data_IF_376374562523
#
_entry.id   IF_376374562523
#
_cell.length_a   1.000
_cell.length_b   1.000
_cell.length_c   1.000
_cell.angle_alpha   90.00
_cell.angle_beta   90.00
_cell.angle_gamma   90.00
#
_symmetry.space_group_name_H-M   'P 1'
#
loop_
_entity.id
_entity.type
_entity.pdbx_description
1 polymer ?
#
# COMPACT_ATOMS: atom_id res chain seq x y z
N UNK A 1 -15.83 11.86 50.56
CA UNK A 1 -16.26 11.99 49.44
C UNK A 1 -15.73 12.36 48.00
N UNK A 2 -15.73 11.04 47.62
CA UNK A 2 -15.49 11.15 46.01
C UNK A 2 -13.25 10.87 45.62
N UNK A 3 -13.12 10.01 45.53
CA UNK A 3 -12.11 9.31 45.16
C UNK A 3 -12.33 9.72 43.92
N UNK A 4 -11.66 10.39 43.21
CA UNK A 4 -11.71 10.55 41.49
C UNK A 4 -10.81 9.82 40.57
N UNK A 5 -11.26 8.41 40.95
CA UNK A 5 -10.56 7.52 40.28
C UNK A 5 -10.49 7.68 38.63
N UNK A 6 -8.47 8.17 38.25
CA UNK A 6 -8.59 8.37 37.02
C UNK A 6 -8.61 6.90 36.27
N UNK A 7 -9.58 6.41 36.03
CA UNK A 7 -9.72 5.50 34.93
C UNK A 7 -8.57 5.16 33.94
N UNK A 8 -7.42 4.25 33.86
CA UNK A 8 -6.66 4.33 32.55
C UNK A 8 -7.56 3.86 31.93
N UNK A 9 -7.45 4.89 30.47
CA UNK A 9 -8.20 4.87 29.23
C UNK A 9 -7.07 3.66 28.63
N UNK A 10 -8.12 2.83 28.27
CA UNK A 10 -7.32 1.37 28.02
C UNK A 10 -6.58 1.88 26.54
N UNK A 11 -4.93 1.22 26.54
CA UNK A 11 -4.21 0.48 25.86
C UNK A 11 -4.55 -0.20 24.75
N UNK A 12 -4.78 0.70 23.57
CA UNK A 12 -5.59 -0.48 22.58
C UNK A 12 -5.00 0.22 21.15
N UNK A 13 -4.26 1.08 20.74
CA UNK A 13 -4.03 1.26 19.98
C UNK A 13 -2.02 1.05 19.74
N UNK A 14 -1.62 0.21 19.07
CA UNK A 14 -0.20 -0.06 18.97
C UNK A 14 0.52 1.26 17.66
N UNK A 15 -0.65 1.87 17.32
CA UNK A 15 -0.17 3.13 16.47
C UNK A 15 0.65 4.17 17.17
N UNK A 16 1.52 5.29 17.05
CA UNK A 16 2.09 6.29 17.96
C UNK A 16 1.51 7.32 18.29
N UNK A 17 0.21 7.53 17.30
CA UNK A 17 -1.02 8.29 17.37
C UNK A 17 -2.21 7.61 17.93
N UNK A 18 -2.73 8.22 18.97
CA UNK A 18 -4.21 7.50 18.71
C UNK A 18 -5.29 8.12 17.52
N UNK A 19 -6.57 6.86 17.04
CA UNK A 19 -6.96 6.65 15.84
C UNK A 19 -8.42 7.92 16.11
N UNK A 20 -8.49 9.06 15.80
CA UNK A 20 -9.46 9.74 15.85
C UNK A 20 -10.79 9.05 15.06
N UNK A 21 -11.48 9.00 16.04
CA UNK A 21 -12.97 8.20 15.55
C UNK A 21 -13.79 9.25 14.95
N UNK A 22 -14.20 10.41 15.29
CA UNK A 22 -14.85 11.49 15.06
C UNK A 22 -14.36 12.77 14.35
N UNK A 23 -14.41 12.61 13.24
CA UNK A 23 -13.50 13.73 12.14
C UNK A 23 -14.56 15.16 12.14
N UNK A 24 -13.88 16.02 12.55
CA UNK A 24 -14.86 17.11 12.56
C UNK A 24 -14.92 17.74 11.45
N UNK A 25 -14.24 17.38 10.36
CA UNK A 25 -13.80 17.87 8.34
C UNK A 25 -15.05 17.30 7.86
N UNK A 26 -15.60 17.55 7.65
CA UNK A 26 -16.82 16.89 6.27
C UNK A 26 -16.07 15.99 5.14
N UNK A 27 -14.72 16.30 4.71
CA UNK A 27 -14.04 15.69 3.73
C UNK A 27 -13.71 14.03 3.75
N UNK A 28 -13.11 14.36 5.51
CA UNK A 28 -12.95 13.16 6.32
C UNK A 28 -13.83 12.38 6.29
N UNK A 29 -14.77 12.86 7.03
CA UNK A 29 -16.34 11.66 7.62
C UNK A 29 -16.57 11.24 6.33
N UNK A 30 -16.81 11.93 5.10
CA UNK A 30 -17.15 11.09 3.41
C UNK A 30 -16.28 10.28 3.20
N UNK A 31 -14.18 10.33 3.16
CA UNK A 31 -13.72 9.58 3.63
C UNK A 31 -13.97 8.01 4.29
N UNK A 32 -14.16 8.59 5.59
CA UNK A 32 -14.42 7.43 6.51
C UNK A 32 -15.95 6.14 5.86
N UNK A 33 -16.79 7.00 5.45
CA UNK A 33 -17.69 6.05 5.24
C UNK A 33 -17.41 5.57 3.38
N UNK A 34 -17.36 6.11 3.23
CA UNK A 34 -16.47 5.50 1.76
C UNK A 34 -15.23 4.10 2.18
N UNK A 35 -14.27 4.53 2.82
CA UNK A 35 -13.60 3.36 3.50
C UNK A 35 -14.46 2.23 4.14
N UNK A 36 -15.46 2.89 5.10
CA UNK A 36 -16.35 1.66 5.59
C UNK A 36 -17.30 0.83 4.69
N UNK A 37 -17.39 1.29 3.43
CA UNK A 37 -18.33 0.68 2.69
C UNK A 37 -17.71 -0.13 1.40
N UNK A 38 -16.32 0.22 1.35
CA UNK A 38 -15.49 -0.51 0.43
C UNK A 38 -15.00 -1.65 1.27
N UNK A 39 -14.16 -1.35 2.28
CA UNK A 39 -13.47 -2.32 3.24
C UNK A 39 -13.67 -2.72 4.51
N UNK A 40 -15.31 -2.54 4.53
CA UNK A 40 -16.36 -2.89 5.84
C UNK A 40 -15.55 -2.43 6.92
N UNK A 41 -14.26 -1.45 6.85
CA UNK A 41 -13.91 -0.77 8.01
C UNK A 41 -13.24 0.79 7.72
N UNK A 42 -13.42 1.59 8.68
CA UNK A 42 -12.31 2.66 8.47
C UNK A 42 -10.97 1.68 8.18
N UNK A 43 -10.15 2.50 7.25
CA UNK A 43 -8.96 2.37 7.16
C UNK A 43 -8.25 3.00 8.12
N UNK A 44 -6.73 2.35 9.09
CA UNK A 44 -6.59 3.28 10.38
C UNK A 44 -5.82 4.22 9.52
N UNK A 45 -5.07 4.11 8.53
CA UNK A 45 -3.84 5.20 8.10
C UNK A 45 -4.96 7.05 7.40
N UNK A 46 -6.27 6.50 7.53
CA UNK A 46 -7.48 7.67 7.65
C UNK A 46 -7.54 8.36 8.96
N UNK A 47 -7.61 7.71 10.31
CA UNK A 47 -7.70 7.94 11.38
C UNK A 47 -6.55 8.44 12.13
N UNK A 48 -5.34 7.93 11.67
CA UNK A 48 -4.26 8.10 12.49
C UNK A 48 -3.50 9.61 11.63
N UNK A 49 -3.10 9.40 10.63
CA UNK A 49 -2.40 10.78 9.57
C UNK A 49 -3.64 11.95 8.96
N UNK A 50 -4.02 11.32 8.19
CA UNK A 50 -4.66 12.16 7.34
C UNK A 50 -5.97 12.94 8.33
N UNK A 51 -6.67 12.30 9.51
CA UNK A 51 -7.78 13.42 10.22
C UNK A 51 -7.22 14.56 10.83
N UNK A 52 -5.58 14.23 10.92
CA UNK A 52 -5.01 15.52 11.53
C UNK A 52 -4.28 16.74 10.78
N UNK A 53 -4.32 16.31 9.31
CA UNK A 53 -4.10 17.16 8.06
C UNK A 53 -4.83 17.77 7.80
N UNK A 54 -4.43 19.23 7.07
CA UNK A 54 -5.47 19.87 5.86
C UNK A 54 -5.71 18.97 5.16
N UNK A 55 -7.37 18.62 4.56
CA UNK A 55 -7.89 17.71 3.64
C UNK A 55 -7.24 17.47 2.21
N UNK A 56 -6.10 18.48 1.58
CA UNK A 56 -5.37 18.82 0.41
C UNK A 56 -4.40 17.12 0.72
N UNK A 57 -3.62 16.97 1.63
CA UNK A 57 -3.00 15.94 1.79
C UNK A 57 -3.79 14.42 1.57
N UNK A 58 -5.09 14.57 1.93
CA UNK A 58 -6.14 13.01 1.73
C UNK A 58 -6.47 13.18 0.45
N UNK A 59 -6.46 14.77 -0.44
CA UNK A 59 -6.91 15.00 -1.42
C UNK A 59 -5.35 14.32 -2.80
N UNK A 60 -4.49 14.86 -2.23
CA UNK A 60 -3.38 14.31 -2.65
C UNK A 60 -3.55 12.48 -2.93
N UNK A 61 -3.65 12.18 -1.67
CA UNK A 61 -3.55 10.37 -2.19
C UNK A 61 -4.51 9.79 -2.55
N UNK A 62 -5.66 10.46 -2.61
CA UNK A 62 -6.59 9.99 -3.78
C UNK A 62 -6.17 10.39 -4.98
N UNK A 63 -5.42 11.55 -5.33
CA UNK A 63 -4.88 11.80 -6.93
C UNK A 63 -3.82 11.07 -7.53
N UNK A 64 -2.94 10.16 -6.30
CA UNK A 64 -2.32 9.24 -6.74
C UNK A 64 -3.58 7.83 -7.13
N UNK A 65 -3.89 7.36 -6.31
CA UNK A 65 -5.03 6.33 -6.97
C UNK A 65 -5.61 6.33 -8.37
N UNK A 66 -6.22 8.13 -8.66
CA UNK A 66 -6.50 8.60 -9.89
C UNK A 66 -5.58 8.15 -10.84
N UNK A 67 -4.22 8.76 -10.94
CA UNK A 67 -2.95 8.56 -11.37
C UNK A 67 -2.88 7.08 -11.82
N UNK A 68 -3.18 6.25 -10.70
CA UNK A 68 -2.73 4.35 -11.11
C UNK A 68 -3.73 3.90 -12.51
N UNK A 69 -4.85 5.20 -12.19
CA UNK A 69 -6.27 4.21 -13.35
C UNK A 69 -5.39 5.03 -14.67
N UNK A 70 -4.39 5.93 -14.61
CA UNK A 70 -3.41 6.25 -16.25
C UNK A 70 -2.77 5.34 -16.57
N UNK A 71 -2.23 4.45 -15.66
CA UNK A 71 -0.72 3.63 -16.09
C UNK A 71 -1.34 2.76 -17.54
N UNK A 72 -0.35 2.40 -17.90
CA UNK A 72 -0.35 1.64 -19.13
C UNK A 72 -0.31 0.25 -19.28
N UNK A 73 0.98 0.46 -17.82
CA UNK A 73 1.39 -1.11 -17.39
C UNK A 73 0.25 -2.40 -16.92
N UNK A 74 -0.31 -3.40 -17.29
CA UNK A 74 -1.01 -4.62 -16.84
C UNK A 74 -1.09 -4.33 -15.31
N UNK A 75 -2.51 -4.44 -14.96
CA UNK A 75 -2.93 -4.00 -13.63
C UNK A 75 -1.86 -4.88 -12.23
N UNK A 76 -2.08 -6.44 -12.70
CA UNK A 76 -1.53 -7.21 -12.22
C UNK A 76 0.17 -7.06 -11.58
N UNK A 77 0.52 -6.32 -12.40
CA UNK A 77 1.90 -5.54 -12.35
C UNK A 77 2.25 -4.54 -11.78
N UNK A 78 1.74 -3.65 -11.52
CA UNK A 78 1.55 -2.70 -11.00
C UNK A 78 1.33 -2.99 -9.24
N UNK A 79 0.21 -3.89 -9.22
CA UNK A 79 0.41 -4.59 -7.88
C UNK A 79 1.21 -5.54 -7.32
N UNK A 80 1.98 -6.20 -7.90
CA UNK A 80 3.37 -6.79 -8.14
C UNK A 80 4.17 -6.08 -7.70
N UNK A 81 4.70 -4.76 -8.23
CA UNK A 81 5.79 -3.64 -7.90
C UNK A 81 5.43 -2.99 -6.98
N UNK A 82 4.15 -2.79 -6.04
CA UNK A 82 3.93 -1.85 -4.96
C UNK A 82 3.91 -2.92 -4.27
N UNK A 83 3.19 -4.49 -3.97
CA UNK A 83 3.90 -5.46 -3.00
C UNK A 83 5.15 -5.53 -2.90
N UNK A 84 5.82 -5.81 -4.07
CA UNK A 84 7.46 -5.81 -3.50
C UNK A 84 8.09 -4.76 -2.50
N UNK A 85 7.87 -3.44 -3.15
CA UNK A 85 8.31 -2.35 -2.49
C UNK A 85 7.71 -2.49 -1.20
N UNK A 86 6.53 -2.54 -0.49
CA UNK A 86 6.26 -2.91 0.62
C UNK A 86 6.27 -3.95 0.95
N UNK A 87 7.12 -4.79 0.51
CA UNK A 87 7.29 -6.37 1.26
C UNK A 87 9.09 -5.84 1.60
N UNK A 88 10.14 -5.00 1.12
CA UNK A 88 11.37 -4.79 1.41
C UNK A 88 11.08 -3.98 2.32
N UNK A 89 10.18 -2.64 1.90
CA UNK A 89 10.00 -1.51 3.58
C UNK A 89 9.29 -2.26 4.48
N UNK A 90 9.25 -3.54 4.80
CA UNK A 90 8.17 -4.18 5.77
C UNK A 90 7.02 -3.14 6.17
N UNK A 91 6.09 -2.67 5.27
CA UNK A 91 5.30 -2.41 5.61
C UNK A 91 3.95 -2.79 6.08
N UNK A 92 3.74 -3.91 6.83
CA UNK A 92 2.85 -4.44 7.21
C UNK A 92 0.88 -3.68 6.54
N UNK A 93 0.65 -2.67 6.88
CA UNK A 93 -0.50 -2.23 6.00
C UNK A 93 -0.34 -2.03 4.53
N UNK A 94 0.41 -2.15 3.93
CA UNK A 94 0.60 -2.01 3.11
C UNK A 94 0.48 -3.01 2.03
N UNK A 95 1.35 -4.24 2.18
CA UNK A 95 0.63 -5.85 2.22
C UNK A 95 -0.40 -5.98 2.17
N UNK A 96 -1.25 -5.72 3.23
CA UNK A 96 -2.33 -6.17 3.80
C UNK A 96 -3.57 -5.36 3.01
N UNK A 97 -3.30 -4.30 2.17
CA UNK A 97 -4.33 -3.57 1.63
C UNK A 97 -4.13 -4.25 0.17
N UNK A 98 -2.93 -4.37 -0.52
CA UNK A 98 -2.15 -4.84 -1.67
C UNK A 98 -2.99 -6.14 -1.64
N UNK A 99 -2.83 -6.99 -0.83
CA UNK A 99 -3.54 -8.46 -0.24
C UNK A 99 -5.20 -8.78 -0.98
N UNK A 100 -5.37 -7.71 0.13
CA UNK A 100 -6.87 -7.82 -0.48
C UNK A 100 -7.56 -7.14 -1.84
N UNK A 101 -6.80 -6.41 -2.28
CA UNK A 101 -6.96 -5.69 -4.06
C UNK A 101 -6.78 -6.77 -4.79
N UNK A 102 -5.69 -7.98 -4.57
CA UNK A 102 -5.17 -8.64 -5.33
C UNK A 102 -6.85 -9.73 -5.72
N UNK A 103 -7.01 -9.89 -4.36
CA UNK A 103 -8.56 -10.86 -3.69
C UNK A 103 -9.22 -10.25 -4.75
N UNK A 104 -9.93 -9.05 -4.56
CA UNK A 104 -11.05 -8.39 -5.10
C UNK A 104 -10.75 -8.64 -6.61
N UNK A 105 -9.99 -8.49 -7.25
CA UNK A 105 -9.04 -8.18 -8.43
C UNK A 105 -9.33 -9.26 -8.70
N UNK A 106 -9.63 -10.32 -8.18
CA UNK A 106 -9.07 -11.86 -8.56
C UNK A 106 -7.81 -12.28 -9.49
N UNK A 107 -7.00 -11.86 -8.77
CA UNK A 107 -5.47 -11.55 -9.72
C UNK A 107 -4.85 -12.99 -9.04
N UNK A 108 -3.64 -13.41 -9.43
CA UNK A 108 -2.95 -14.69 -9.11
C UNK A 108 -2.40 -14.74 -8.04
N UNK A 109 -3.22 -14.56 -6.80
CA UNK A 109 -2.69 -14.90 -5.29
C UNK A 109 -1.50 -15.80 -5.06
N UNK A 110 -0.95 -16.76 -5.86
CA UNK A 110 0.10 -17.47 -5.66
C UNK A 110 1.61 -17.02 -6.18
N UNK A 111 1.47 -15.68 -7.03
CA UNK A 111 2.39 -14.86 -7.68
C UNK A 111 2.58 -14.42 -6.26
N UNK A 112 1.68 -13.64 -5.68
CA UNK A 112 2.01 -12.57 -4.89
C UNK A 112 2.32 -13.32 -3.58
N UNK A 113 1.74 -14.59 -3.31
CA UNK A 113 2.59 -15.66 -2.23
C UNK A 113 3.77 -15.56 -2.35
N UNK A 114 4.17 -15.75 -3.18
CA UNK A 114 5.22 -16.29 -3.73
C UNK A 114 6.63 -15.28 -4.37
N UNK A 115 6.01 -14.14 -3.88
CA UNK A 115 7.02 -12.89 -4.61
C UNK A 115 8.40 -12.57 -3.61
N UNK A 116 8.60 -12.94 -3.21
CA UNK A 116 9.82 -12.72 -2.09
C UNK A 116 10.87 -13.66 -2.81
N UNK A 117 10.28 -14.98 -3.85
CA UNK A 117 11.22 -15.95 -4.75
C UNK A 117 11.16 -15.79 -6.25
N UNK A 118 10.50 -14.37 -5.72
CA UNK A 118 10.34 -14.33 -7.68
C UNK A 118 11.51 -14.56 -8.62
N UNK A 119 12.75 -14.66 -8.22
CA UNK A 119 14.09 -14.98 -8.97
C UNK A 119 14.25 -16.36 -9.37
N UNK A 120 13.55 -17.18 -8.65
CA UNK A 120 13.57 -18.64 -8.89
C UNK A 120 12.19 -19.25 -8.99
N UNK A 121 10.91 -18.94 -8.65
CA UNK A 121 9.83 -18.86 -8.63
C UNK A 121 9.31 -18.92 -10.50
N UNK A 122 8.89 -20.17 -11.08
CA UNK A 122 8.42 -20.34 -12.20
C UNK A 122 6.89 -19.82 -12.40
N UNK A 123 6.29 -19.11 -11.03
CA UNK A 123 5.28 -18.57 -11.55
C UNK A 123 5.54 -16.69 -12.29
N UNK A 124 6.85 -16.51 -12.32
CA UNK A 124 7.08 -15.18 -12.93
C UNK A 124 7.77 -15.45 -13.90
N UNK A 125 7.21 -14.49 -15.58
CA UNK A 125 7.78 -14.20 -16.51
C UNK A 125 9.10 -13.50 -16.62
N UNK A 126 9.91 -13.31 -17.62
CA UNK A 126 11.40 -13.06 -17.45
C UNK A 126 11.21 -11.58 -17.43
N UNK A 127 9.93 -10.82 -18.41
CA UNK A 127 9.62 -9.57 -18.11
C UNK A 127 8.78 -8.80 -16.67
N UNK A 128 8.41 -10.00 -15.69
CA UNK A 128 7.85 -9.35 -14.67
C UNK A 128 9.57 -9.39 -13.88
N UNK A 129 10.67 -10.58 -14.08
CA UNK A 129 11.58 -10.51 -13.47
C UNK A 129 12.53 -9.36 -13.59
N UNK A 130 12.40 -8.89 -14.78
CA UNK A 130 13.24 -7.78 -15.09
C UNK A 130 12.54 -6.21 -14.03
N UNK A 131 11.42 -5.83 -14.02
CA UNK A 131 10.97 -5.08 -13.25
C UNK A 131 11.18 -5.47 -11.75
N UNK A 132 10.62 -6.34 -11.63
CA UNK A 132 10.93 -6.91 -10.09
C UNK A 132 12.69 -6.57 -9.64
N UNK A 133 13.71 -7.20 -10.51
CA UNK A 133 15.14 -6.64 -10.40
C UNK A 133 15.15 -5.75 -10.23
N UNK A 134 14.71 -4.70 -11.17
CA UNK A 134 14.79 -3.03 -10.88
C UNK A 134 14.44 -2.24 -10.10
N UNK A 135 13.03 -2.41 -9.43
CA UNK A 135 11.98 -2.02 -8.55
C UNK A 135 13.12 -2.56 -6.75
N UNK A 136 13.86 -4.06 -7.15
CA UNK A 136 14.30 -4.69 -5.64
C UNK A 136 15.41 -3.78 -5.37
N UNK A 137 16.37 -3.23 -6.44
CA UNK A 137 17.57 -2.42 -6.30
C UNK A 137 17.22 -1.07 -6.01
N UNK A 138 16.13 -0.49 -7.15
CA UNK A 138 15.98 0.41 -6.88
C UNK A 138 15.25 1.37 -5.14
N UNK A 139 14.51 0.26 -4.30
CA UNK A 139 13.76 0.47 -3.06
C UNK A 139 15.22 0.04 -2.50
N UNK A 140 16.07 -1.04 -2.32
CA UNK A 140 17.24 -1.40 -1.41
C UNK A 140 18.03 -0.43 -1.15
N UNK A 141 18.72 -0.44 -2.63
CA UNK A 141 19.84 0.62 -2.64
C UNK A 141 19.43 2.05 -3.02
N UNK A 142 18.48 2.77 -2.98
CA UNK A 142 18.41 4.06 -3.67
C UNK A 142 19.50 3.72 -5.33
N UNK A 143 19.55 3.25 -5.46
CA UNK A 143 20.29 3.25 -6.86
C UNK A 143 19.92 1.69 -7.97
N UNK A 144 20.37 2.01 -9.24
CA UNK A 144 19.95 0.95 -10.38
C UNK A 144 21.09 0.91 -10.75
N UNK A 145 21.81 -0.52 -11.35
CA UNK A 145 23.22 -1.05 -12.03
C UNK A 145 22.32 -0.58 -13.19
N UNK A 146 23.37 -0.31 -14.08
CA UNK A 146 22.95 -0.10 -15.58
C UNK A 146 22.37 -1.37 -16.05
N UNK A 147 23.17 -2.10 -15.78
CA UNK A 147 22.88 -3.61 -16.41
C UNK A 147 21.37 -3.99 -16.00
N UNK A 148 20.79 -3.49 -14.88
CA UNK A 148 19.84 -3.94 -14.49
C UNK A 148 18.52 -3.10 -15.18
N UNK A 149 18.92 -1.92 -15.47
CA UNK A 149 18.15 -1.24 -16.10
C UNK A 149 17.85 -1.45 -17.61
N UNK A 150 19.32 -1.43 -17.94
CA UNK A 150 19.46 -1.75 -19.80
C UNK A 150 18.69 -3.51 -19.98
N UNK A 151 18.23 -4.34 -18.89
CA UNK A 151 17.67 -5.38 -19.11
C UNK A 151 16.35 -5.31 -18.65
N UNK A 152 15.55 -4.49 -18.51
CA UNK A 152 13.95 -3.88 -17.82
C UNK A 152 14.00 -3.01 -18.84
N UNK A 153 14.53 -1.95 -19.36
CA UNK A 153 14.42 -1.28 -20.54
C UNK A 153 14.85 -1.94 -22.17
N UNK A 154 14.68 -3.47 -21.97
CA UNK A 154 14.45 -4.20 -23.25
C UNK A 154 13.03 -4.91 -23.50
N UNK A 155 12.14 -4.82 -22.46
CA UNK A 155 11.14 -5.09 -21.93
C UNK A 155 9.83 -3.92 -22.11
N UNK A 156 10.20 -2.89 -21.40
CA UNK A 156 8.82 -1.70 -21.38
C UNK A 156 9.25 -0.61 -21.92
N UNK A 157 8.42 -0.15 -22.58
CA UNK A 157 8.50 1.44 -23.31
C UNK A 157 8.70 2.46 -22.35
N UNK A 158 9.55 3.39 -22.58
CA UNK A 158 9.95 4.95 -21.89
C UNK A 158 8.70 5.24 -20.87
N UNK A 159 7.70 4.97 -21.47
CA UNK A 159 6.30 5.25 -20.32
C UNK A 159 6.27 4.40 -19.64
N UNK A 160 6.23 3.24 -19.92
CA UNK A 160 6.12 2.07 -18.61
C UNK A 160 7.42 1.98 -17.50
N UNK A 161 8.40 2.27 -17.97
CA UNK A 161 9.62 2.47 -17.79
C UNK A 161 9.57 3.78 -16.30
N UNK A 162 8.81 5.04 -16.76
CA UNK A 162 8.30 5.92 -15.59
C UNK A 162 6.95 5.67 -14.72
N UNK A 163 6.43 4.85 -15.36
CA UNK A 163 4.75 4.39 -14.21
C UNK A 163 5.57 3.27 -13.71
N UNK A 164 6.98 2.47 -13.50
CA UNK A 164 7.29 1.53 -12.69
C UNK A 164 8.37 2.41 -11.61
N UNK A 165 8.97 3.65 -12.09
CA UNK A 165 9.59 4.77 -10.54
C UNK A 165 8.21 5.61 -10.16
N UNK A 166 7.43 6.03 -10.67
CA UNK A 166 6.26 6.20 -10.27
C UNK A 166 5.57 5.34 -8.93
N UNK A 167 5.28 4.05 -9.36
CA UNK A 167 4.89 2.78 -8.68
C UNK A 167 5.69 2.69 -7.39
N UNK A 168 7.24 3.03 -7.52
CA UNK A 168 7.96 3.26 -6.28
C UNK A 168 7.91 3.80 -5.61
N UNK A 169 7.26 5.01 -6.26
CA UNK A 169 8.03 6.61 -5.76
C UNK A 169 6.54 6.60 -4.35
N UNK A 170 5.49 6.92 -4.87
CA UNK A 170 4.28 6.52 -4.49
C UNK A 170 4.18 5.34 -3.63
N UNK A 171 4.46 4.10 -3.61
CA UNK A 171 4.32 3.16 -3.09
C UNK A 171 5.22 3.84 -1.40
N UNK A 172 6.16 4.18 -1.93
CA UNK A 172 7.32 4.57 -0.07
C UNK A 172 6.58 5.82 0.39
N UNK A 173 5.94 6.77 -0.35
CA UNK A 173 5.12 7.93 0.34
C UNK A 173 3.89 6.95 1.16
N UNK A 174 3.31 6.07 0.96
CA UNK A 174 2.08 5.13 1.65
C UNK A 174 3.01 4.54 2.85
N UNK A 175 3.92 3.84 2.35
CA UNK A 175 5.27 2.89 3.42
C UNK A 175 5.82 3.71 5.11
N UNK A 176 6.71 5.45 4.22
CA UNK A 176 6.63 5.98 5.17
C UNK A 176 5.72 6.70 6.02
N UNK A 177 4.40 6.51 5.37
CA UNK A 177 3.92 7.17 6.45
C UNK A 177 2.89 6.60 7.04
N UNK A 178 2.77 5.12 6.58
CA UNK A 178 2.43 4.16 7.43
C UNK A 178 3.42 3.38 8.71
N UNK A 179 4.61 3.24 8.40
CA UNK A 179 5.74 2.98 9.29
C UNK A 179 6.24 4.11 10.12
N UNK A 180 6.28 5.00 10.12
CA UNK A 180 6.42 6.67 10.62
C UNK A 180 5.23 6.59 12.08
N UNK A 181 3.98 6.12 11.94
CA UNK A 181 3.06 6.22 12.64
C UNK A 181 2.80 4.83 13.29
N UNK A 182 3.66 3.82 12.95
CA UNK A 182 3.35 2.56 13.71
C UNK A 182 1.87 1.90 13.35
N UNK A 183 1.71 2.22 11.71
CA UNK A 183 0.11 1.98 11.82
C UNK A 183 0.54 0.17 10.87
N UNK A 184 0.14 -1.21 11.48
CA UNK A 184 -0.17 -2.20 11.28
C UNK A 184 -1.48 -2.74 9.96
N UNK A 185 -1.03 -3.97 10.11
CA UNK A 185 -2.10 -4.66 8.97
C UNK A 185 -3.60 -4.16 9.75
N UNK A 186 -4.87 -4.03 8.44
CA UNK A 186 -6.00 -3.60 9.12
C UNK A 186 -6.54 -4.83 9.49
N UNK A 187 -6.33 -6.08 8.54
CA UNK A 187 -6.68 -7.62 8.61
C UNK A 187 -7.96 -7.66 7.26
N UNK A 188 -7.46 -6.25 6.47
CA UNK A 188 -8.13 -6.55 5.59
C UNK A 188 -8.20 -7.67 4.37
N UNK A 189 -7.10 -8.29 3.78
CA UNK A 189 -7.25 -9.28 2.94
C UNK A 189 -8.62 -10.74 4.03
N UNK A 190 -8.50 -10.55 5.20
CA UNK A 190 -9.30 -11.61 5.97
C UNK A 190 -11.07 -11.24 5.62
N UNK A 191 -11.16 -9.62 5.66
CA UNK A 191 -12.68 -9.66 5.80
C UNK A 191 -12.68 -9.38 4.27
N UNK A 192 -11.97 -9.52 2.87
CA UNK A 192 -12.11 -9.67 1.57
C UNK A 192 -12.30 -11.34 1.29
N UNK A 193 -12.32 -12.45 2.30
CA UNK A 193 -12.16 -13.54 2.02
C UNK A 193 -13.43 -14.07 2.71
N UNK A 194 -14.07 -13.27 3.57
CA UNK A 194 -15.35 -13.31 4.04
C UNK A 194 -16.20 -13.19 3.20
N UNK A 195 -16.02 -11.83 2.01
CA UNK A 195 -17.13 -10.93 1.62
C UNK A 195 -17.40 -12.30 0.31
N UNK A 196 -16.07 -12.86 -0.21
CA UNK A 196 -16.07 -13.67 -1.53
C UNK A 196 -17.18 -15.07 -0.89
N UNK A 197 -17.24 -15.72 0.47
CA UNK A 197 -17.55 -16.35 0.10
C UNK A 197 -19.53 -17.01 0.76
#
# INVERSE_FOLDING_TARGET
>A
MKDNHNKPQQITSDTFLPPIENPEDSFMRMAYDMTRQQFGKVLTPLKVAYARMPSEFGQFSMKIGELDQKLTLPPETAVLIRQSVAGINVCSYCIDIGRSVTIEASMNQAKFDALEQYSTSLLFTDVERAALDYVTELTKDKKVNIDTFTRMAGYYSEREICEIVWLVASEHFYNMTNIGLNIESDMLCDISRKNKK
#
